data_IF_393690660394
#
_entry.id   IF_393690660394
#
_cell.length_a   1.000
_cell.length_b   1.000
_cell.length_c   1.000
_cell.angle_alpha   90.00
_cell.angle_beta   90.00
_cell.angle_gamma   90.00
#
_symmetry.space_group_name_H-M   'P 1'
#
loop_
_entity.id
_entity.type
_entity.pdbx_description
1 polymer ?
#
# COMPACT_ATOMS: atom_id res chain seq x y z
N UNK A 1 -15.33 -5.98 -8.24
CA UNK A 1 -14.69 -7.06 -8.64
C UNK A 1 -13.68 -7.81 -9.75
N UNK A 2 -13.72 -7.24 -10.86
CA UNK A 2 -12.31 -7.54 -11.69
C UNK A 2 -10.75 -7.43 -11.13
N UNK A 3 -10.42 -6.20 -10.37
CA UNK A 3 -9.24 -6.46 -10.18
C UNK A 3 -9.44 -7.63 -9.17
N UNK A 4 -10.27 -8.73 -7.97
CA UNK A 4 -9.71 -9.52 -7.25
C UNK A 4 -9.76 -10.74 -7.81
N UNK A 5 -9.92 -10.75 -9.18
CA UNK A 5 -10.32 -12.11 -9.80
C UNK A 5 -9.01 -12.12 -11.18
N UNK A 6 -8.72 -11.12 -11.23
CA UNK A 6 -7.36 -10.80 -12.15
C UNK A 6 -5.89 -11.46 -11.47
N UNK A 7 -6.29 -11.45 -10.26
CA UNK A 7 -4.86 -11.91 -9.60
C UNK A 7 -4.39 -13.36 -9.81
N UNK A 8 -3.55 -13.89 -10.17
CA UNK A 8 -3.61 -15.29 -10.16
C UNK A 8 -3.53 -15.55 -8.37
N UNK A 9 -4.63 -17.36 -8.25
CA UNK A 9 -5.23 -17.76 -6.91
C UNK A 9 -4.02 -17.96 -5.84
N UNK A 10 -2.78 -18.25 -6.68
CA UNK A 10 -1.79 -18.23 -5.86
C UNK A 10 -1.50 -17.21 -4.74
N UNK A 11 -1.50 -16.16 -5.26
CA UNK A 11 -1.17 -14.97 -4.70
C UNK A 11 -2.22 -14.52 -4.10
N UNK A 12 -3.33 -14.59 -4.40
CA UNK A 12 -4.44 -14.26 -4.10
C UNK A 12 -5.00 -13.81 -2.42
N UNK A 13 -4.46 -15.80 -1.74
CA UNK A 13 -4.28 -16.29 -0.81
C UNK A 13 -3.76 -15.28 0.62
N UNK A 14 -2.79 -14.38 0.20
CA UNK A 14 -2.03 -13.86 0.92
C UNK A 14 -2.03 -12.36 0.41
N UNK A 15 -2.71 -11.88 -0.48
CA UNK A 15 -2.79 -10.65 -0.97
C UNK A 15 -3.61 -9.50 -0.31
N UNK A 16 -3.57 -8.48 -0.27
CA UNK A 16 -3.93 -6.94 0.54
C UNK A 16 -4.32 -6.64 -0.30
N UNK A 17 -4.88 -5.46 -0.01
CA UNK A 17 -5.37 -3.95 -0.82
C UNK A 17 -4.43 -2.86 -0.21
N UNK A 18 -3.89 -1.71 -1.07
CA UNK A 18 -3.35 -0.70 -0.44
C UNK A 18 -4.39 0.55 -1.60
N UNK A 19 -4.90 1.37 -0.78
CA UNK A 19 -5.70 2.63 -1.53
C UNK A 19 -5.53 3.63 -0.48
N UNK A 20 -6.22 5.18 -0.51
CA UNK A 20 -5.60 6.14 -0.27
C UNK A 20 -7.13 5.81 0.70
N UNK A 21 -6.99 6.76 1.74
CA UNK A 21 -8.17 7.13 2.52
C UNK A 21 -9.54 7.63 2.07
N UNK A 22 -9.57 8.81 1.11
CA UNK A 22 -10.58 9.33 0.50
C UNK A 22 -11.22 8.44 -0.77
N UNK A 23 -10.13 7.13 -1.36
CA UNK A 23 -10.81 6.08 -2.15
C UNK A 23 -11.81 4.81 -1.12
N UNK A 24 -11.20 5.00 -0.27
CA UNK A 24 -11.54 3.68 1.08
C UNK A 24 -13.07 4.43 1.50
N UNK A 25 -12.63 5.66 1.57
CA UNK A 25 -14.13 6.17 1.87
C UNK A 25 -15.59 6.20 0.56
N UNK A 26 -14.97 6.27 -0.57
CA UNK A 26 -16.01 6.19 -1.53
C UNK A 26 -16.16 5.17 -1.96
N UNK A 27 -15.87 3.82 -1.83
CA UNK A 27 -15.98 2.86 -1.98
C UNK A 27 -16.78 2.24 -0.55
N UNK A 28 -16.70 2.96 0.29
CA UNK A 28 -17.86 2.26 1.89
C UNK A 28 -18.70 2.95 1.36
N UNK A 29 -19.42 4.27 0.94
CA UNK A 29 -20.54 5.22 0.39
C UNK A 29 -21.10 4.26 -0.92
N UNK A 30 -20.76 3.62 -1.46
CA UNK A 30 -21.26 2.27 -2.15
C UNK A 30 -22.47 1.75 -1.93
N UNK A 31 -23.61 1.87 -1.94
CA UNK A 31 -25.10 1.07 -2.12
C UNK A 31 -25.34 0.02 -3.26
N UNK A 32 -25.88 -1.07 -2.39
CA UNK A 32 -27.08 -2.19 -3.37
C UNK A 32 -28.09 -1.05 -4.05
N UNK A 33 -28.59 -1.29 -4.89
CA UNK A 33 -30.08 -1.33 -5.44
C UNK A 33 -31.44 -0.50 -4.41
N UNK A 34 -30.87 -1.79 -3.64
CA UNK A 34 -31.84 -1.89 -2.28
C UNK A 34 -31.89 -0.76 -1.58
N UNK A 35 -30.41 -0.04 -1.31
CA UNK A 35 -29.82 1.36 -0.45
C UNK A 35 -29.03 0.82 0.60
N UNK A 36 -28.83 -0.54 0.62
CA UNK A 36 -28.14 -0.71 1.96
C UNK A 36 -26.95 -0.92 1.43
N UNK A 37 -25.60 -0.54 2.15
CA UNK A 37 -24.31 -0.41 2.39
C UNK A 37 -23.53 -2.04 1.57
N UNK A 38 -22.91 -1.68 0.76
CA UNK A 38 -22.20 -2.92 0.35
C UNK A 38 -21.36 -3.27 0.78
N UNK A 39 -20.63 -2.37 1.63
CA UNK A 39 -19.70 -2.71 2.54
C UNK A 39 -19.94 -2.65 3.37
N UNK A 40 -19.73 -3.31 5.05
CA UNK A 40 -19.85 -3.07 6.51
C UNK A 40 -18.42 -3.48 7.20
N UNK A 41 -18.26 -2.45 7.78
CA UNK A 41 -16.96 -1.82 8.53
C UNK A 41 -16.77 -3.07 9.65
N UNK A 42 -15.42 -3.82 9.90
CA UNK A 42 -15.35 -4.64 11.21
C UNK A 42 -15.84 -4.20 12.44
N UNK A 43 -16.28 -4.84 13.15
CA UNK A 43 -17.12 -3.89 14.56
C UNK A 43 -15.45 -4.61 15.94
N UNK A 44 -14.69 -5.05 14.81
CA UNK A 44 -13.47 -5.25 16.12
C UNK A 44 -12.34 -4.30 15.89
N UNK A 45 -12.13 -3.58 17.01
CA UNK A 45 -11.16 -2.22 16.85
C UNK A 45 -9.72 -3.07 16.58
N UNK A 46 -9.03 -4.25 16.78
CA UNK A 46 -8.22 -4.66 16.38
C UNK A 46 -8.19 -4.98 15.13
N UNK A 47 -8.94 -6.08 14.47
CA UNK A 47 -8.58 -6.32 13.34
C UNK A 47 -8.93 -5.35 12.11
N UNK A 48 -7.76 -5.60 10.99
CA UNK A 48 -7.72 -4.58 10.25
C UNK A 48 -9.39 -4.90 9.29
N UNK A 49 -9.59 -3.62 8.61
CA UNK A 49 -11.03 -3.76 7.68
C UNK A 49 -10.82 -4.65 6.60
N UNK A 50 -11.64 -5.38 6.13
CA UNK A 50 -11.20 -6.67 5.28
C UNK A 50 -12.35 -6.32 4.33
N UNK A 51 -11.81 -6.02 2.89
CA UNK A 51 -12.56 -5.89 1.77
C UNK A 51 -12.72 -7.36 0.96
N UNK A 52 -13.83 -8.31 0.73
CA UNK A 52 -14.21 -9.76 0.52
C UNK A 52 -13.22 -10.78 1.14
N UNK A 53 -13.35 -10.17 2.57
CA UNK A 53 -11.91 -11.11 3.10
C UNK A 53 -10.68 -10.85 3.13
N UNK A 54 -9.95 -9.79 2.45
CA UNK A 54 -8.91 -9.39 1.92
C UNK A 54 -8.14 -8.20 2.79
N UNK A 55 -7.81 -7.92 3.81
CA UNK A 55 -6.91 -6.63 4.91
C UNK A 55 -6.84 -5.82 3.63
N UNK A 56 -7.08 -4.24 4.55
CA UNK A 56 -7.11 -3.28 3.46
C UNK A 56 -5.85 -2.44 4.21
N UNK A 57 -4.96 -1.83 3.96
CA UNK A 57 -4.04 -1.06 3.84
C UNK A 57 -4.19 0.33 3.77
N UNK A 58 -4.22 1.54 4.28
CA UNK A 58 -4.09 2.57 3.58
C UNK A 58 -2.98 3.22 3.83
N UNK A 59 -2.70 4.28 2.59
CA UNK A 59 -1.61 4.61 2.14
C UNK A 59 -1.63 6.24 1.85
N UNK A 60 -1.55 7.32 2.33
CA UNK A 60 -1.51 9.13 1.76
C UNK A 60 -0.74 8.74 0.63
N UNK A 61 0.00 8.23 0.05
CA UNK A 61 1.56 8.09 -1.09
C UNK A 61 0.19 7.74 -2.37
N UNK A 62 -0.98 7.20 -1.96
CA UNK A 62 -1.66 6.50 -3.46
C UNK A 62 -2.61 7.56 -3.45
N UNK A 63 -2.62 7.90 -5.31
CA UNK A 63 -3.64 9.01 -5.50
C UNK A 63 -4.77 8.42 -4.75
N UNK A 64 -5.65 9.62 -4.72
CA UNK A 64 -7.30 9.73 -4.35
C UNK A 64 -7.96 9.74 -5.99
N UNK A 65 -9.29 9.33 -6.09
CA UNK A 65 -10.01 9.15 -6.68
C UNK A 65 -10.85 10.57 -6.77
N UNK A 66 -10.54 11.40 -8.05
CA UNK A 66 -10.57 10.86 -9.27
C UNK A 66 -9.61 11.01 -9.88
N UNK A 67 -8.85 10.13 -9.98
CA UNK A 67 -6.87 10.36 -11.04
C UNK A 67 -7.33 9.24 -12.08
N UNK A 68 -7.04 9.91 -13.23
CA UNK A 68 -7.23 9.33 -14.61
C UNK A 68 -5.66 8.53 -15.44
N UNK A 69 -4.86 9.17 -14.37
CA UNK A 69 -3.32 8.84 -14.81
C UNK A 69 -2.97 8.10 -14.61
N UNK A 70 -2.85 7.69 -12.89
CA UNK A 70 -2.24 7.11 -11.85
C UNK A 70 -3.52 5.83 -11.54
N UNK A 71 -3.19 4.91 -10.69
CA UNK A 71 -3.19 3.67 -10.40
C UNK A 71 -4.11 4.20 -8.60
N UNK A 72 -5.33 3.93 -8.47
CA UNK A 72 -5.83 4.46 -7.38
C UNK A 72 -6.18 3.72 -6.35
N UNK A 73 -6.03 2.23 -6.79
CA UNK A 73 -6.52 0.61 -5.76
C UNK A 73 -4.96 -0.17 -6.31
N UNK A 74 -4.30 -0.50 -5.52
CA UNK A 74 -3.21 -1.71 -5.69
C UNK A 74 -3.92 -3.23 -4.94
N UNK A 75 -3.88 -4.21 -5.46
CA UNK A 75 -3.94 -5.65 -5.03
C UNK A 75 -2.86 -5.86 -5.10
N UNK A 76 -2.41 -6.65 -3.84
CA UNK A 76 -0.84 -7.59 -4.63
C UNK A 76 -0.37 -8.47 -2.88
N UNK A 77 0.18 -9.59 -3.46
CA UNK A 77 1.01 -9.91 -2.53
C UNK A 77 2.29 -9.59 -2.35
N UNK A 78 2.72 -8.25 -1.41
CA UNK A 78 3.73 -7.46 -1.13
C UNK A 78 4.72 -8.26 -0.67
N UNK A 79 4.72 -9.53 -0.17
CA UNK A 79 5.80 -10.12 0.47
C UNK A 79 6.53 -10.95 -1.00
N UNK A 80 5.65 -10.77 -1.91
CA UNK A 80 6.16 -11.84 -3.53
C UNK A 80 6.84 -10.87 -4.02
N UNK A 81 5.82 -9.51 -4.11
CA UNK A 81 5.57 -8.26 -5.55
C UNK A 81 6.95 -7.53 -5.32
N UNK A 82 7.44 -7.46 -3.63
CA UNK A 82 7.83 -6.17 -3.68
C UNK A 82 9.23 -6.78 -2.94
N UNK A 83 10.27 -6.04 -3.13
CA UNK A 83 11.53 -6.43 -2.55
C UNK A 83 12.27 -5.19 -1.60
N UNK A 84 12.91 -4.80 -0.91
CA UNK A 84 13.40 -4.02 -0.01
C UNK A 84 14.55 -4.62 0.49
N UNK A 85 15.41 -3.72 -0.16
CA UNK A 85 17.06 -4.31 0.45
C UNK A 85 17.97 -3.10 1.05
N UNK A 86 18.36 -3.78 2.24
CA UNK A 86 19.14 -3.23 3.11
C UNK A 86 20.38 -3.22 2.34
N UNK A 87 21.51 -2.44 2.29
CA UNK A 87 22.96 -2.78 2.22
C UNK A 87 23.80 -2.44 2.93
N UNK A 88 24.34 -3.33 3.75
CA UNK A 88 25.35 -2.89 4.91
C UNK A 88 24.94 -2.03 6.63
N UNK A 89 23.26 -2.23 6.55
CA UNK A 89 22.90 -1.58 7.46
C UNK A 89 23.34 -0.19 7.83
N UNK A 90 23.07 0.25 8.99
CA UNK A 90 23.65 1.56 9.47
C UNK A 90 25.08 2.15 9.74
N UNK A 91 25.66 2.53 9.07
CA UNK A 91 26.66 2.92 9.87
C UNK A 91 26.78 4.51 10.42
N UNK A 92 27.31 4.25 11.56
CA UNK A 92 27.58 5.60 12.30
C UNK A 92 29.21 5.68 12.80
N UNK A 93 29.40 7.45 12.29
CA UNK A 93 30.65 7.58 12.59
C UNK A 93 30.80 9.04 14.04
N UNK A 94 31.56 8.47 14.97
CA UNK A 94 31.74 9.62 15.69
C UNK A 94 32.83 10.55 15.18
N UNK A 95 32.33 11.94 14.80
CA UNK A 95 33.50 13.31 15.21
C UNK A 95 33.87 14.24 15.92
N UNK A 96 34.42 14.17 16.66
CA UNK A 96 34.80 15.22 17.95
C UNK A 96 35.61 15.93 17.15
N UNK A 97 36.24 16.17 16.60
CA UNK A 97 37.19 16.98 15.94
C UNK A 97 36.63 18.00 14.88
N UNK A 98 35.41 18.29 14.13
CA UNK A 98 35.08 18.94 12.59
C UNK A 98 34.62 20.14 13.28
N UNK A 99 33.87 19.78 14.75
CA UNK A 99 33.41 21.31 15.32
C UNK A 99 33.52 21.03 16.69
N UNK A 100 34.34 21.89 17.32
CA UNK A 100 34.61 21.86 18.87
C UNK A 100 33.69 22.89 19.21
N UNK A 101 33.32 22.72 20.68
CA UNK A 101 33.74 21.71 21.15
C UNK A 101 32.42 20.38 21.23
N UNK A 102 31.63 20.66 19.92
CA UNK A 102 30.58 19.52 19.67
C UNK A 102 31.16 18.28 18.69
N UNK A 103 30.57 17.07 19.78
CA UNK A 103 30.60 15.88 18.75
C UNK A 103 29.94 15.99 17.84
N UNK A 104 29.79 15.41 16.32
CA UNK A 104 28.80 15.18 15.16
C UNK A 104 29.18 13.45 15.39
N UNK A 105 27.76 13.20 15.06
CA UNK A 105 27.40 11.93 14.86
C UNK A 105 26.71 11.77 12.82
N UNK A 106 27.66 11.45 12.73
CA UNK A 106 27.04 11.14 11.11
C UNK A 106 26.76 9.46 10.86
N UNK A 107 25.39 9.47 10.29
CA UNK A 107 24.35 8.70 10.38
C UNK A 107 23.97 8.11 8.98
N UNK A 108 24.48 6.89 8.51
CA UNK A 108 24.55 6.92 7.17
C UNK A 108 23.74 5.41 6.94
N UNK A 109 22.84 5.12 5.99
CA UNK A 109 21.59 3.98 5.46
C UNK A 109 21.65 3.96 4.13
N UNK A 110 22.15 3.04 3.33
CA UNK A 110 21.44 2.69 1.66
C UNK A 110 20.29 1.84 1.97
N UNK A 111 19.79 2.18 1.64
CA UNK A 111 18.67 1.27 1.22
C UNK A 111 17.44 1.67 -0.03
N UNK A 112 17.55 0.25 -0.77
CA UNK A 112 16.46 0.31 -1.95
C UNK A 112 15.49 -0.81 -2.14
N UNK A 113 14.45 0.05 -2.90
CA UNK A 113 13.15 -1.41 -3.46
C UNK A 113 12.87 -1.15 -4.52
N UNK A 114 12.60 -2.74 -5.07
CA UNK A 114 11.77 -2.68 -6.02
C UNK A 114 10.48 -3.67 -6.52
N UNK A 115 9.52 -3.49 -7.65
CA UNK A 115 9.02 -4.38 -7.80
C UNK A 115 9.76 -5.87 -8.28
N UNK A 116 9.61 -7.15 -8.10
CA UNK A 116 10.55 -7.96 -8.28
C UNK A 116 9.49 -9.50 -8.65
N UNK A 117 8.38 -9.02 -9.04
CA UNK A 117 7.32 -9.75 -9.88
C UNK A 117 6.38 -9.47 -9.69
N UNK A 118 5.89 -8.95 -11.25
CA UNK A 118 4.93 -8.07 -11.54
C UNK A 118 3.58 -9.33 -11.61
N UNK A 119 3.62 -10.42 -11.67
CA UNK A 119 2.32 -11.20 -11.64
C UNK A 119 1.51 -11.32 -10.42
N UNK A 120 2.76 -10.81 -9.17
CA UNK A 120 1.79 -10.87 -7.73
C UNK A 120 0.86 -9.25 -7.73
N UNK A 121 0.70 -8.88 -8.46
CA UNK A 121 0.32 -7.25 -8.12
C UNK A 121 -0.84 -6.68 -9.19
N UNK A 122 -1.60 -6.43 -9.25
CA UNK A 122 -2.57 -5.67 -9.99
C UNK A 122 -2.98 -4.39 -9.32
N UNK A 123 -3.26 -3.20 -10.17
CA UNK A 123 -3.24 -2.16 -10.29
C UNK A 123 -4.66 -1.76 -10.91
N UNK A 124 -5.80 -0.86 -9.87
CA UNK A 124 -6.59 -0.25 -10.63
C UNK A 124 -6.61 1.28 -11.19
N UNK A 125 -7.26 1.33 -12.42
CA UNK A 125 -7.49 2.76 -13.17
C UNK A 125 -8.66 3.40 -12.87
N UNK A 126 -8.61 3.53 -12.64
CA UNK A 126 -10.37 4.63 -12.81
C UNK A 126 -10.36 5.39 -13.98
N UNK A 127 -11.00 5.05 -15.35
CA UNK A 127 -10.65 5.96 -16.70
C UNK A 127 -12.22 6.72 -16.43
N UNK A 128 -11.99 8.28 -16.74
CA UNK A 128 -13.19 8.91 -17.09
C UNK A 128 -13.78 8.36 -18.07
N UNK A 129 -15.59 8.61 -17.96
CA UNK A 129 -15.92 8.68 -18.85
C UNK A 129 -16.50 9.82 -19.41
N UNK A 130 -16.12 10.15 -20.53
CA UNK A 130 -16.38 11.53 -21.66
C UNK A 130 -17.54 11.03 -21.60
#
# INVERSE_FOLDING_TARGET
MILYYSLNEYYSKNASFLMNRSTLKDIRLLKAQTGQYLWQPSLSLKAPDTLMGIPVYQSADMPPVPNNQLPVIAMADFKQAYKIVDNRGMRILRDPYTNKPYVRFFVTKRVGGEVVNTSAIKLLKVASKY
#
